data_IF_933210038736
#
_entry.id   IF_933210038736
#
_cell.length_a   1.000
_cell.length_b   1.000
_cell.length_c   1.000
_cell.angle_alpha   90.00
_cell.angle_beta   90.00
_cell.angle_gamma   90.00
#
_symmetry.space_group_name_H-M   'P 1'
#
loop_
_entity.id
_entity.type
_entity.pdbx_description
1 polymer ?
#
# COMPACT_ATOMS: atom_id res chain seq x y z
N UNK A 1 -12.07 13.95 1.37
CA UNK A 1 -11.40 14.32 0.40
C UNK A 1 -10.25 14.44 0.26
N UNK A 2 -10.04 15.94 0.87
CA UNK A 2 -8.83 16.45 0.65
C UNK A 2 -7.24 15.17 1.09
N UNK A 3 -7.55 14.60 2.35
CA UNK A 3 -6.82 13.30 2.73
C UNK A 3 -6.70 12.39 1.34
N UNK A 4 -7.64 12.01 0.83
CA UNK A 4 -7.82 11.08 -0.47
C UNK A 4 -7.21 11.96 -1.50
N UNK A 5 -7.29 12.65 -1.47
CA UNK A 5 -6.43 13.80 -2.79
C UNK A 5 -4.85 13.55 -2.81
N UNK A 6 -4.38 14.23 -1.33
CA UNK A 6 -2.96 14.11 -1.20
C UNK A 6 -2.19 12.83 -0.99
N UNK A 7 -2.71 11.66 -0.68
CA UNK A 7 -2.33 10.49 -0.61
C UNK A 7 -2.42 9.77 -2.27
N UNK A 8 -3.61 10.04 -3.15
CA UNK A 8 -3.46 9.72 -4.52
C UNK A 8 -2.05 10.21 -5.50
N UNK A 9 -2.34 11.85 -5.21
CA UNK A 9 -1.34 12.38 -5.24
C UNK A 9 0.11 12.21 -5.11
N UNK A 10 0.52 11.75 -4.00
CA UNK A 10 1.80 11.17 -3.16
C UNK A 10 1.85 10.40 -4.39
N UNK A 11 1.07 9.01 -4.18
CA UNK A 11 1.44 7.79 -5.19
C UNK A 11 1.23 8.03 -6.64
N UNK A 12 0.73 9.33 -7.03
CA UNK A 12 1.08 9.30 -8.66
C UNK A 12 2.61 9.55 -8.87
N UNK A 13 3.03 11.03 -7.40
CA UNK A 13 4.22 11.09 -7.89
C UNK A 13 5.33 10.10 -7.72
N UNK A 14 5.56 9.19 -7.19
CA UNK A 14 6.35 8.17 -6.43
C UNK A 14 6.96 7.83 -8.07
N UNK A 15 6.65 8.08 -9.27
CA UNK A 15 7.47 7.38 -10.62
C UNK A 15 8.51 8.50 -10.53
N UNK A 16 7.98 9.37 -10.55
CA UNK A 16 8.82 10.87 -11.01
C UNK A 16 9.80 11.08 -9.89
N UNK A 17 9.48 10.33 -8.57
CA UNK A 17 10.94 10.99 -7.78
C UNK A 17 11.51 9.97 -8.01
N UNK A 18 11.57 8.74 -8.37
CA UNK A 18 12.19 7.63 -8.41
C UNK A 18 13.29 7.86 -9.87
N UNK A 19 12.70 8.43 -10.91
CA UNK A 19 13.18 8.96 -12.07
C UNK A 19 13.96 10.21 -12.08
N UNK A 20 13.79 11.28 -11.13
CA UNK A 20 14.46 12.63 -10.60
C UNK A 20 15.64 11.78 -10.15
N UNK A 21 15.58 10.92 -9.34
CA UNK A 21 16.39 10.25 -7.98
C UNK A 21 17.69 9.50 -9.00
N UNK A 22 17.31 8.78 -9.86
CA UNK A 22 17.93 8.12 -10.75
C UNK A 22 18.92 9.34 -11.83
N UNK A 23 18.35 10.12 -12.42
CA UNK A 23 18.56 10.95 -12.98
C UNK A 23 19.91 11.85 -12.61
N UNK A 24 19.37 12.71 -11.12
CA UNK A 24 20.55 12.85 -10.22
C UNK A 24 21.79 11.66 -10.15
N UNK A 25 21.50 10.78 -9.97
CA UNK A 25 22.65 9.53 -9.69
C UNK A 25 23.57 9.56 -11.00
N UNK A 26 23.08 9.24 -12.27
CA UNK A 26 23.65 9.16 -12.96
C UNK A 26 23.97 10.02 -13.66
N UNK A 27 23.90 11.64 -13.36
CA UNK A 27 24.66 12.77 -13.92
C UNK A 27 25.98 12.77 -12.70
N UNK A 28 25.69 12.03 -11.34
CA UNK A 28 26.75 12.59 -10.59
C UNK A 28 27.94 11.47 -11.06
N UNK A 29 27.78 10.17 -11.75
CA UNK A 29 28.32 9.09 -12.02
C UNK A 29 28.75 9.05 -13.38
N UNK A 30 28.48 9.76 -14.50
CA UNK A 30 28.68 9.51 -15.55
C UNK A 30 28.08 8.55 -16.51
N UNK A 31 27.19 8.10 -16.27
CA UNK A 31 26.31 7.07 -16.79
C UNK A 31 25.54 7.54 -18.24
N UNK A 32 25.91 6.79 -18.33
CA UNK A 32 24.89 7.70 -20.06
C UNK A 32 23.42 7.33 -19.79
N UNK A 33 22.26 8.20 -20.09
CA UNK A 33 20.89 8.51 -19.95
C UNK A 33 20.54 7.60 -21.36
N UNK A 34 20.39 6.51 -21.13
CA UNK A 34 19.32 5.72 -21.78
C UNK A 34 19.99 4.19 -21.53
N UNK A 35 20.88 4.10 -20.52
CA UNK A 35 20.88 2.60 -19.90
C UNK A 35 19.87 2.71 -19.05
N UNK A 36 18.88 1.73 -19.37
CA UNK A 36 18.05 1.72 -17.94
C UNK A 36 17.91 0.97 -16.49
N UNK A 37 18.04 1.19 -15.66
CA UNK A 37 19.09 1.12 -14.59
C UNK A 37 17.78 -0.16 -13.97
N UNK A 38 17.92 -1.34 -14.78
CA UNK A 38 17.43 -2.46 -14.44
C UNK A 38 17.63 -2.99 -13.05
N UNK A 39 18.73 -3.24 -12.16
CA UNK A 39 19.11 -3.35 -11.02
C UNK A 39 17.95 -2.37 -9.71
N UNK A 40 17.91 -1.42 -9.83
CA UNK A 40 17.95 -0.31 -9.43
C UNK A 40 16.36 -0.34 -9.07
N UNK A 41 15.83 0.12 -10.21
CA UNK A 41 14.46 -0.23 -10.16
C UNK A 41 13.77 -1.51 -9.78
N UNK A 42 14.31 -2.70 -9.84
CA UNK A 42 13.94 -3.65 -9.15
C UNK A 42 13.84 -3.96 -7.82
N UNK A 43 15.11 -3.18 -7.37
CA UNK A 43 15.49 -3.31 -5.97
C UNK A 43 14.25 -1.95 -5.27
N UNK A 44 13.71 -1.20 -6.19
CA UNK A 44 12.73 -0.23 -5.69
C UNK A 44 11.71 -1.14 -5.61
N UNK A 45 11.19 -1.79 -6.77
CA UNK A 45 9.89 -2.55 -6.53
C UNK A 45 9.72 -3.61 -5.90
N UNK A 46 11.11 -4.24 -5.39
CA UNK A 46 10.74 -4.98 -4.19
C UNK A 46 10.58 -4.42 -2.55
N UNK A 47 11.02 -3.17 -2.40
CA UNK A 47 11.73 -2.34 -1.57
C UNK A 47 10.12 -2.06 -1.33
N UNK A 48 9.61 -1.62 -2.53
CA UNK A 48 7.91 -1.14 -2.14
C UNK A 48 6.86 -2.22 -1.60
N UNK A 49 7.04 -3.42 -2.50
CA UNK A 49 6.18 -4.70 -2.18
C UNK A 49 6.35 -5.09 -0.68
N UNK A 50 7.96 -5.33 -0.75
CA UNK A 50 7.90 -6.10 1.13
C UNK A 50 7.53 -4.83 1.94
N UNK A 51 7.45 -3.54 1.96
CA UNK A 51 6.69 -2.66 2.76
C UNK A 51 5.25 -2.48 2.71
N UNK A 52 4.56 -2.93 1.68
CA UNK A 52 3.46 -3.01 1.45
C UNK A 52 2.88 -4.27 1.87
N UNK A 53 3.37 -5.62 2.04
CA UNK A 53 3.21 -6.65 2.64
C UNK A 53 3.03 -6.38 3.94
N UNK A 54 3.88 -5.50 4.38
CA UNK A 54 4.37 -5.16 5.79
C UNK A 54 3.13 -4.54 6.70
N UNK A 55 2.78 -3.44 6.27
CA UNK A 55 1.58 -2.66 5.89
C UNK A 55 0.65 -3.85 6.44
N UNK A 56 0.24 -4.46 5.31
CA UNK A 56 -0.77 -4.93 5.33
C UNK A 56 -1.02 -5.67 6.58
N UNK A 57 0.20 -6.68 7.38
CA UNK A 57 0.13 -7.46 8.13
C UNK A 57 0.09 -6.44 9.44
N UNK A 58 0.74 -5.34 9.51
CA UNK A 58 0.65 -4.09 10.67
C UNK A 58 -0.76 -3.43 11.12
N UNK A 59 -1.49 -3.30 10.18
CA UNK A 59 -2.41 -2.51 10.32
C UNK A 59 -3.79 -3.37 10.16
N UNK A 60 -3.90 -4.65 9.53
CA UNK A 60 -5.24 -5.44 9.93
C UNK A 60 -5.60 -5.73 10.79
N UNK A 61 -6.93 -5.58 11.13
CA UNK A 61 -7.47 -5.63 12.38
C UNK A 61 -7.55 -7.78 12.31
N UNK A 62 -6.84 -8.20 13.32
CA UNK A 62 -7.01 -9.78 13.51
C UNK A 62 -8.10 -9.79 14.26
N UNK A 63 -8.99 -10.49 14.09
CA UNK A 63 -9.93 -11.09 14.85
C UNK A 63 -10.01 -12.63 15.53
N UNK A 64 -8.53 -12.75 15.59
CA UNK A 64 -8.42 -13.96 16.41
C UNK A 64 -8.09 -14.06 17.97
N UNK A 65 -8.78 -15.27 18.34
CA UNK A 65 -9.38 -15.10 19.81
C UNK A 65 -10.83 -14.31 19.97
N UNK A 66 -11.20 -13.77 19.14
CA UNK A 66 -12.68 -13.18 18.90
C UNK A 66 -14.04 -14.26 18.90
N UNK A 67 -14.74 -14.74 19.28
CA UNK A 67 -16.17 -15.20 18.52
C UNK A 67 -17.03 -14.04 17.55
N UNK A 68 -16.88 -15.39 15.73
CA UNK A 68 -17.65 -14.83 15.86
C UNK A 68 -19.60 -14.75 15.54
N UNK A 69 -20.28 -13.70 15.38
CA UNK A 69 -21.58 -14.02 15.48
C UNK A 69 -22.30 -13.87 14.88
N UNK A 70 -23.28 -14.46 14.17
CA UNK A 70 -23.66 -14.57 12.78
C UNK A 70 -24.88 -13.60 13.13
N UNK A 71 -24.93 -12.90 11.47
CA UNK A 71 -26.07 -12.02 11.70
C UNK A 71 -27.50 -12.79 11.83
N UNK A 72 -28.19 -12.36 12.39
CA UNK A 72 -30.02 -13.22 12.85
C UNK A 72 -30.72 -12.07 12.25
N UNK A 73 -31.66 -12.37 11.49
CA UNK A 73 -33.22 -11.99 11.14
C UNK A 73 -34.17 -11.60 11.94
N UNK A 74 -34.40 -10.78 12.74
CA UNK A 74 -35.25 -9.95 13.80
C UNK A 74 -36.64 -10.29 13.17
N UNK A 75 -38.10 -10.43 14.16
CA UNK A 75 -39.58 -10.42 14.07
C UNK A 75 -39.56 -9.09 13.66
N UNK A 76 -39.10 -8.39 13.63
CA UNK A 76 -39.31 -7.08 13.26
C UNK A 76 -39.09 -6.96 11.32
N UNK A 77 -38.59 -7.82 10.76
CA UNK A 77 -37.94 -8.35 9.55
C UNK A 77 -36.70 -7.06 9.13
N UNK A 78 -35.83 -6.85 10.53
CA UNK A 78 -34.20 -6.16 10.36
C UNK A 78 -33.67 -6.95 10.29
N UNK A 79 -32.33 -6.92 9.70
CA UNK A 79 -31.08 -8.14 10.37
C UNK A 79 -29.98 -7.28 10.43
N UNK A 80 -29.67 -8.44 11.52
CA UNK A 80 -28.41 -7.22 12.04
C UNK A 80 -27.50 -7.95 11.69
N UNK A 81 -26.12 -7.02 11.29
CA UNK A 81 -24.99 -7.56 10.34
C UNK A 81 -24.12 -8.72 11.61
N UNK A 82 -23.57 -9.66 10.78
CA UNK A 82 -22.52 -10.17 11.70
C UNK A 82 -21.46 -9.45 12.10
N UNK A 83 -21.24 -9.89 13.66
CA UNK A 83 -19.72 -9.07 13.89
C UNK A 83 -18.84 -10.42 14.44
N UNK A 84 -17.84 -9.56 15.32
CA UNK A 84 -16.54 -10.92 16.39
C UNK A 84 -17.23 -9.61 17.56
N UNK A 85 -17.61 -10.26 18.09
CA UNK A 85 -17.17 -10.18 19.92
C UNK A 85 -15.85 -10.79 20.86
N UNK A 86 -15.20 -10.19 21.85
CA UNK A 86 -14.29 -10.71 22.93
C UNK A 86 -14.35 -11.23 23.92
#
# INVERSE_FOLDING_TARGET
MLRQILIRGALAAIPFVIWFLWTAWARRTGRPMGSTPWPWLVAVAAALLGLSLMASVVFHSDNRGERYVPGEARPDGRVTEGHFER
#
